data_IF_691104952496
#
_entry.id   IF_691104952496
#
_cell.length_a   1.000
_cell.length_b   1.000
_cell.length_c   1.000
_cell.angle_alpha   90.00
_cell.angle_beta   90.00
_cell.angle_gamma   90.00
#
_symmetry.space_group_name_H-M   'P 1'
#
loop_
_entity.id
_entity.type
_entity.pdbx_description
1 polymer ?
#
# COMPACT_ATOMS: atom_id res chain seq x y z
N UNK A 1 -19.23 -6.15 -16.28
CA UNK A 1 -18.54 -4.70 -16.18
C UNK A 1 -17.06 -4.36 -15.73
N UNK A 2 -17.01 -5.12 -14.12
CA UNK A 2 -15.53 -5.12 -13.61
C UNK A 2 -14.65 -6.08 -14.39
N UNK A 3 -14.93 -7.34 -14.54
CA UNK A 3 -14.46 -8.67 -15.09
C UNK A 3 -13.87 -7.75 -16.38
N UNK A 4 -14.62 -7.14 -17.08
CA UNK A 4 -14.12 -6.28 -18.19
C UNK A 4 -13.24 -4.61 -18.12
N UNK A 5 -13.28 -4.49 -17.33
CA UNK A 5 -12.62 -3.58 -16.85
C UNK A 5 -11.21 -4.08 -16.87
N UNK A 6 -10.84 -5.08 -15.52
CA UNK A 6 -9.65 -5.93 -15.03
C UNK A 6 -9.47 -6.47 -16.11
N UNK A 7 -9.91 -7.30 -17.18
CA UNK A 7 -9.13 -7.90 -18.26
C UNK A 7 -8.37 -6.14 -19.41
N UNK A 8 -9.02 -5.19 -19.33
CA UNK A 8 -8.90 -4.27 -20.62
C UNK A 8 -7.68 -3.62 -19.74
N UNK A 9 -7.62 -3.18 -18.35
CA UNK A 9 -6.28 -2.01 -17.45
C UNK A 9 -5.77 -3.41 -17.43
N UNK A 10 -5.38 -4.50 -17.51
CA UNK A 10 -4.33 -5.81 -16.93
C UNK A 10 -4.36 -7.12 -17.43
N UNK A 11 -4.82 -6.90 -18.96
CA UNK A 11 -4.66 -8.10 -19.39
C UNK A 11 -3.77 -9.12 -19.59
N UNK A 12 -4.41 -10.64 -19.33
CA UNK A 12 -3.69 -11.59 -18.98
C UNK A 12 -2.60 -11.15 -17.99
N UNK A 13 -2.74 -10.08 -16.91
CA UNK A 13 -2.00 -10.49 -15.67
C UNK A 13 -3.47 -10.65 -14.14
N UNK A 14 -3.36 -11.95 -14.21
CA UNK A 14 -4.84 -12.40 -12.91
C UNK A 14 -4.02 -11.58 -11.90
N UNK A 15 -2.86 -11.55 -11.04
CA UNK A 15 -2.55 -10.79 -10.20
C UNK A 15 -2.68 -9.15 -9.68
N UNK A 16 -2.49 -8.78 -10.86
CA UNK A 16 -2.77 -7.64 -10.94
C UNK A 16 -4.31 -7.11 -11.05
N UNK A 17 -5.18 -7.95 -11.88
CA UNK A 17 -6.24 -7.94 -11.59
C UNK A 17 -6.92 -8.32 -10.00
N UNK A 18 -6.36 -8.89 -9.59
CA UNK A 18 -6.65 -9.34 -8.46
C UNK A 18 -6.47 -7.96 -7.24
N UNK A 19 -5.43 -7.69 -7.73
CA UNK A 19 -4.80 -6.54 -6.82
C UNK A 19 -5.63 -5.18 -7.08
N UNK A 20 -6.13 -4.85 -8.31
CA UNK A 20 -7.01 -3.99 -8.63
C UNK A 20 -8.51 -4.19 -8.00
N UNK A 21 -8.87 -5.20 -8.38
CA UNK A 21 -10.11 -5.67 -7.83
C UNK A 21 -10.26 -5.41 -6.02
N UNK A 22 -9.48 -6.01 -5.29
CA UNK A 22 -9.36 -6.00 -3.89
C UNK A 22 -9.67 -4.13 -3.71
N UNK A 23 -8.78 -3.46 -4.31
CA UNK A 23 -9.09 -1.82 -4.20
C UNK A 23 -10.65 -1.56 -4.07
N UNK A 24 -10.78 -2.24 -5.49
CA UNK A 24 -12.03 -1.30 -6.00
C UNK A 24 -13.24 -1.68 -5.07
N UNK A 25 -13.04 -3.19 -4.41
CA UNK A 25 -13.89 -3.93 -3.26
C UNK A 25 -13.77 -3.61 -1.78
N UNK A 26 -13.01 -2.79 -1.76
CA UNK A 26 -12.31 -2.38 -0.34
C UNK A 26 -13.67 -1.57 0.43
N UNK A 27 -13.96 -1.85 1.78
CA UNK A 27 -15.04 -0.88 2.94
C UNK A 27 -14.72 0.29 2.23
N UNK A 28 -16.44 0.85 2.34
CA UNK A 28 -16.40 2.15 2.06
C UNK A 28 -16.29 2.72 0.44
N UNK A 29 -15.94 1.78 -0.37
CA UNK A 29 -15.82 2.20 -1.68
C UNK A 29 -17.24 1.45 -2.56
N UNK A 30 -17.60 2.49 -3.32
CA UNK A 30 -18.76 1.89 -4.12
C UNK A 30 -18.27 2.05 -5.86
N UNK A 31 -17.90 1.09 -7.00
CA UNK A 31 -17.01 1.39 -8.01
C UNK A 31 -18.60 2.08 -8.98
N UNK A 32 -19.47 2.20 -8.92
CA UNK A 32 -19.98 2.71 -9.41
C UNK A 32 -19.92 4.35 -9.19
N UNK A 33 -19.75 4.76 -8.25
CA UNK A 33 -19.44 6.28 -7.91
C UNK A 33 -18.00 6.41 -7.53
N UNK A 34 -17.51 5.74 -7.57
CA UNK A 34 -15.92 6.25 -7.40
C UNK A 34 -15.02 6.00 -7.72
N UNK A 35 -15.28 5.39 -9.04
CA UNK A 35 -14.40 5.09 -10.60
C UNK A 35 -15.23 5.51 -11.29
N UNK A 36 -14.23 6.43 -12.03
CA UNK A 36 -14.45 7.26 -13.39
C UNK A 36 -13.74 6.78 -14.44
N UNK A 37 -14.26 5.85 -15.58
CA UNK A 37 -13.84 5.51 -17.04
C UNK A 37 -13.74 6.42 -17.37
N UNK A 38 -12.92 6.41 -18.28
CA UNK A 38 -12.31 6.88 -19.84
C UNK A 38 -12.62 6.44 -21.02
N UNK A 39 -13.45 6.62 -21.84
CA UNK A 39 -13.83 5.73 -22.73
C UNK A 39 -13.71 6.67 -24.44
N UNK A 40 -12.71 6.10 -25.41
CA UNK A 40 -12.82 6.66 -26.85
C UNK A 40 -14.19 7.32 -27.42
N UNK A 41 -14.77 8.50 -27.66
CA UNK A 41 -16.17 8.82 -28.46
C UNK A 41 -16.03 8.43 -29.48
N UNK A 42 -15.05 7.58 -30.59
CA UNK A 42 -15.92 7.07 -31.22
C UNK A 42 -16.40 5.69 -31.51
N UNK A 43 -15.51 4.42 -30.26
CA UNK A 43 -15.89 3.43 -30.55
C UNK A 43 -16.49 2.48 -29.46
N UNK A 44 -16.35 3.50 -28.29
CA UNK A 44 -16.65 3.33 -26.81
C UNK A 44 -15.19 2.78 -26.24
N UNK A 45 -14.13 2.36 -26.94
CA UNK A 45 -13.36 1.60 -25.85
C UNK A 45 -12.86 2.04 -24.83
N UNK A 46 -12.45 0.95 -23.91
CA UNK A 46 -12.11 2.05 -22.72
C UNK A 46 -10.87 2.45 -23.07
N UNK A 47 -10.19 3.69 -22.36
CA UNK A 47 -8.83 4.10 -22.58
C UNK A 47 -8.33 3.82 -21.14
N UNK A 48 -8.84 4.14 -20.09
CA UNK A 48 -8.22 4.05 -18.63
C UNK A 48 -9.56 4.05 -17.49
N UNK A 49 -8.86 4.36 -16.14
CA UNK A 49 -10.10 4.54 -15.38
C UNK A 49 -8.98 5.23 -14.17
N UNK A 50 -10.21 5.88 -13.21
CA UNK A 50 -9.55 6.49 -12.07
C UNK A 50 -10.18 6.01 -10.88
N UNK A 51 -9.35 5.36 -9.84
CA UNK A 51 -10.50 4.95 -8.43
C UNK A 51 -10.26 6.49 -7.41
N UNK A 52 -11.13 7.09 -7.02
CA UNK A 52 -11.31 7.76 -6.01
C UNK A 52 -11.33 7.37 -4.60
N UNK A 53 -10.47 7.06 -3.76
CA UNK A 53 -10.50 6.41 -2.38
C UNK A 53 -10.46 7.81 -1.32
N UNK A 54 -11.61 8.37 -0.52
CA UNK A 54 -11.78 9.15 0.61
C UNK A 54 -11.80 8.63 1.58
N UNK A 55 -10.85 9.64 2.41
CA UNK A 55 -10.46 9.27 4.17
C UNK A 55 -10.87 10.73 4.70
N UNK A 56 -12.17 10.51 5.00
CA UNK A 56 -12.84 11.75 5.37
C UNK A 56 -12.51 12.51 7.00
N UNK A 57 -11.66 11.01 7.62
CA UNK A 57 -10.83 11.47 8.76
C UNK A 57 -10.07 12.38 8.89
N UNK A 58 -8.99 12.43 7.72
CA UNK A 58 -7.72 13.04 7.19
C UNK A 58 -8.37 14.21 6.15
N UNK A 59 -9.59 14.09 5.81
CA UNK A 59 -9.40 15.46 5.11
C UNK A 59 -8.79 14.82 3.54
N UNK A 60 -8.66 13.57 3.04
CA UNK A 60 -7.73 13.31 1.75
C UNK A 60 -8.53 12.45 1.07
N UNK A 61 -8.48 12.71 -0.49
CA UNK A 61 -9.00 11.50 -1.39
C UNK A 61 -7.29 11.81 -2.01
N UNK A 62 -7.33 9.67 -2.19
CA UNK A 62 -6.41 9.21 -2.96
C UNK A 62 -6.96 9.16 -4.53
N UNK A 63 -5.71 9.29 -5.45
CA UNK A 63 -6.59 9.12 -6.01
C UNK A 63 -5.69 7.55 -7.39
N UNK A 64 -5.45 6.70 -7.47
CA UNK A 64 -5.34 5.42 -8.22
C UNK A 64 -5.79 5.32 -9.53
N UNK A 65 -4.59 5.20 -10.79
CA UNK A 65 -5.19 5.21 -11.94
C UNK A 65 -4.73 4.11 -12.98
N UNK A 66 -5.21 4.10 -13.72
CA UNK A 66 -4.78 2.80 -14.95
C UNK A 66 -4.91 2.92 -16.46
N UNK A 67 -3.92 3.09 -16.97
CA UNK A 67 -4.31 3.47 -18.75
C UNK A 67 -4.26 2.02 -19.22
N UNK A 68 -5.34 1.66 -20.03
CA UNK A 68 -5.47 0.69 -20.86
C UNK A 68 -4.03 0.17 -21.66
N UNK A 69 -3.25 -0.80 -21.14
CA UNK A 69 -2.12 -1.23 -22.09
C UNK A 69 -1.96 -1.09 -23.49
N UNK A 70 -1.40 -0.57 -24.74
CA UNK A 70 -1.29 -0.23 -25.79
C UNK A 70 0.21 0.21 -26.21
N UNK A 71 0.31 -0.09 -27.77
CA UNK A 71 1.54 0.51 -28.48
C UNK A 71 1.35 1.78 -28.68
N UNK A 72 0.56 2.90 -28.11
CA UNK A 72 0.51 4.21 -28.14
C UNK A 72 1.81 5.34 -27.22
N UNK A 73 1.99 6.16 -28.20
CA UNK A 73 3.43 6.72 -27.62
C UNK A 73 3.25 7.50 -25.95
N UNK A 74 3.83 7.57 -25.40
CA UNK A 74 4.01 8.30 -24.12
C UNK A 74 3.51 9.83 -23.86
N UNK A 75 3.14 10.55 -24.95
CA UNK A 75 2.37 12.15 -25.28
C UNK A 75 1.06 11.78 -25.38
N UNK A 76 0.53 10.43 -26.01
CA UNK A 76 -1.08 9.90 -25.88
C UNK A 76 -1.23 9.05 -24.37
N UNK A 77 -0.37 8.66 -23.77
CA UNK A 77 -0.62 8.29 -22.36
C UNK A 77 -0.65 9.15 -21.88
N UNK A 78 -0.04 10.32 -21.49
CA UNK A 78 0.09 11.36 -21.09
C UNK A 78 -1.50 12.50 -20.75
N UNK A 79 -1.73 12.12 -22.15
CA UNK A 79 -2.89 13.26 -22.62
C UNK A 79 -4.27 12.14 -21.86
N UNK A 80 -4.06 10.97 -22.07
CA UNK A 80 -5.05 9.98 -21.25
C UNK A 80 -5.12 10.21 -19.91
N UNK A 81 -3.94 10.07 -19.32
CA UNK A 81 -3.63 10.64 -17.54
C UNK A 81 -4.15 11.59 -17.14
N UNK A 82 -3.87 13.03 -18.48
CA UNK A 82 -4.27 14.26 -17.93
C UNK A 82 -6.16 14.72 -18.01
N UNK A 83 -6.71 13.67 -19.10
CA UNK A 83 -8.17 13.55 -19.29
C UNK A 83 -8.80 13.09 -18.32
N UNK A 84 -8.49 11.54 -17.44
CA UNK A 84 -9.07 11.18 -16.17
C UNK A 84 -8.52 12.35 -15.26
N UNK A 85 -7.29 12.34 -15.11
CA UNK A 85 -7.05 13.17 -13.46
C UNK A 85 -8.05 14.78 -13.43
N UNK A 86 -8.28 15.03 -14.71
CA UNK A 86 -9.36 16.27 -15.11
C UNK A 86 -10.34 16.03 -14.24
N UNK A 87 -11.00 15.25 -15.10
CA UNK A 87 -12.24 14.01 -14.69
C UNK A 87 -12.66 14.04 -13.40
N UNK A 88 -11.58 13.54 -13.19
CA UNK A 88 -11.70 13.02 -11.35
C UNK A 88 -12.17 14.15 -10.39
N UNK A 89 -10.92 15.21 -10.72
CA UNK A 89 -11.37 16.46 -9.72
C UNK A 89 -12.22 17.08 -9.99
N UNK A 90 -12.86 17.14 -10.88
CA UNK A 90 -13.83 18.31 -11.53
C UNK A 90 -15.50 17.09 -10.68
N UNK A 91 -14.91 16.15 -10.93
CA UNK A 91 -16.00 15.33 -10.44
C UNK A 91 -15.93 15.01 -8.94
N UNK A 92 -14.89 15.50 -7.91
CA UNK A 92 -14.89 15.50 -6.25
C UNK A 92 -15.49 15.89 -5.88
N UNK A 93 -16.94 15.73 -5.03
CA UNK A 93 -17.50 16.29 -4.36
C UNK A 93 -16.55 16.76 -3.36
N UNK A 94 -15.85 17.48 -2.75
CA UNK A 94 -14.60 17.91 -2.00
C UNK A 94 -15.03 18.66 -1.51
N UNK A 95 -14.58 19.39 -0.08
CA UNK A 95 -14.71 20.47 0.72
C UNK A 95 -13.62 21.41 0.74
N UNK A 96 -13.57 22.80 0.90
CA UNK A 96 -12.50 23.27 1.36
C UNK A 96 -11.49 22.60 1.96
N UNK A 97 -9.90 22.60 1.84
CA UNK A 97 -9.43 21.76 2.61
C UNK A 97 -8.95 20.50 1.93
N UNK A 98 -9.67 20.08 1.26
CA UNK A 98 -9.21 18.61 1.50
C UNK A 98 -7.92 18.45 0.46
N UNK A 99 -7.19 17.70 0.85
CA UNK A 99 -6.00 17.28 0.11
C UNK A 99 -6.06 15.90 -0.88
N UNK A 100 -5.80 16.31 -1.78
CA UNK A 100 -5.50 15.14 -3.34
C UNK A 100 -4.30 14.55 -3.56
N UNK A 101 -4.06 13.27 -2.89
CA UNK A 101 -2.69 12.41 -3.50
C UNK A 101 -3.08 11.21 -4.19
N UNK A 102 -1.83 11.41 -5.26
CA UNK A 102 -1.42 10.32 -6.58
C UNK A 102 0.48 9.81 -6.35
N UNK A 103 -0.22 8.55 -6.37
CA UNK A 103 1.48 7.95 -6.36
C UNK A 103 1.99 7.75 -8.00
N UNK A 104 2.95 8.01 -8.53
CA UNK A 104 3.47 7.72 -9.36
C UNK A 104 5.29 6.61 -9.24
N UNK A 105 4.93 5.83 -10.00
CA UNK A 105 6.35 4.73 -10.40
C UNK A 105 6.77 5.45 -11.36
N UNK A 106 6.66 6.28 -12.33
CA UNK A 106 7.21 6.67 -13.64
C UNK A 106 7.06 8.31 -13.13
N UNK A 107 8.22 9.24 -12.80
CA UNK A 107 7.97 10.67 -13.35
C UNK A 107 8.24 10.95 -14.77
N UNK A 108 8.53 9.78 -15.66
CA UNK A 108 7.68 10.64 -17.25
C UNK A 108 6.17 11.21 -17.33
N UNK A 109 5.42 10.51 -16.37
CA UNK A 109 3.80 11.16 -15.92
C UNK A 109 4.11 12.72 -14.90
N UNK A 110 5.25 13.41 -14.45
CA UNK A 110 4.95 14.14 -13.30
C UNK A 110 4.68 15.26 -13.60
N UNK A 111 5.10 15.64 -15.22
CA UNK A 111 4.69 16.99 -16.00
C UNK A 111 3.40 17.00 -16.07
N UNK A 112 2.21 15.88 -16.21
CA UNK A 112 0.90 15.68 -16.17
C UNK A 112 0.43 16.41 -15.19
N UNK A 113 1.03 16.25 -14.16
CA UNK A 113 0.45 16.32 -12.00
C UNK A 113 0.82 17.65 -12.08
N UNK A 114 2.33 18.06 -12.33
CA UNK A 114 2.28 19.55 -11.99
C UNK A 114 1.58 20.60 -13.22
N UNK A 115 1.23 20.07 -14.28
CA UNK A 115 0.30 21.10 -14.68
C UNK A 115 -1.07 21.51 -14.89
N UNK A 116 -1.47 20.33 -13.83
CA UNK A 116 -2.62 20.28 -13.13
C UNK A 116 -2.79 21.45 -11.23
N UNK A 117 -1.77 21.14 -11.24
CA UNK A 117 -1.54 21.88 -10.24
C UNK A 117 -0.86 21.13 -8.47
N UNK A 118 -0.83 20.14 -8.82
CA UNK A 118 0.03 19.08 -7.97
C UNK A 118 1.25 19.54 -7.60
N UNK A 119 2.15 19.45 -7.02
CA UNK A 119 3.40 19.10 -6.41
C UNK A 119 3.88 17.66 -5.78
N UNK A 120 5.23 17.48 -5.79
CA UNK A 120 5.60 16.58 -5.07
C UNK A 120 5.79 16.55 -3.67
N UNK A 121 5.40 16.15 -3.18
CA UNK A 121 5.31 16.22 -1.37
C UNK A 121 6.67 14.82 -0.63
N UNK A 122 5.90 13.73 -0.74
CA UNK A 122 6.46 12.70 -0.25
C UNK A 122 7.48 11.34 -1.46
N UNK A 123 8.48 11.33 -1.23
CA UNK A 123 9.23 10.22 -1.97
C UNK A 123 8.89 8.30 -0.66
N UNK A 124 8.75 7.59 -1.39
CA UNK A 124 8.87 6.45 -0.92
C UNK A 124 10.01 5.28 -1.54
N UNK A 125 10.20 4.57 -0.81
CA UNK A 125 11.14 3.56 -1.53
C UNK A 125 10.79 1.78 -1.34
N UNK A 126 10.30 1.66 -2.84
CA UNK A 126 10.45 0.18 -2.81
C UNK A 126 11.58 -0.44 -2.44
N UNK A 127 12.11 -1.21 -1.54
CA UNK A 127 13.21 -2.41 -1.13
C UNK A 127 12.83 -3.56 -1.22
N UNK A 128 14.17 -4.05 -1.63
CA UNK A 128 13.79 -5.79 -2.03
C UNK A 128 15.19 -6.55 -1.37
N UNK A 129 14.66 -7.69 -0.58
CA UNK A 129 15.77 -8.49 0.00
C UNK A 129 15.61 -9.83 -0.87
N UNK A 130 17.02 -10.51 -0.84
CA UNK A 130 16.74 -12.02 -1.38
C UNK A 130 16.44 -12.52 -0.35
N UNK A 131 15.78 -13.60 0.07
CA UNK A 131 16.38 -14.39 1.18
C UNK A 131 17.10 -15.27 0.98
N UNK A 132 17.78 -15.65 2.30
CA UNK A 132 18.86 -16.84 2.91
C UNK A 132 18.59 -17.52 4.00
N UNK A 133 19.50 -17.49 4.54
CA UNK A 133 19.48 -18.85 5.99
C UNK A 133 18.51 -17.73 7.12
N UNK A 134 17.71 -18.20 7.83
CA UNK A 134 17.00 -17.96 9.08
C UNK A 134 18.13 -16.73 9.73
N UNK A 135 17.28 -15.66 9.99
CA UNK A 135 17.61 -14.65 10.67
C UNK A 135 18.08 -14.83 12.11
N UNK A 136 18.50 -14.61 13.05
CA UNK A 136 18.82 -14.57 14.46
C UNK A 136 17.58 -13.70 15.33
N UNK A 137 16.73 -14.83 16.10
CA UNK A 137 15.38 -14.26 16.56
C UNK A 137 15.51 -13.94 18.03
N UNK A 138 16.55 -13.68 18.37
CA UNK A 138 16.96 -12.73 19.56
C UNK A 138 15.97 -11.98 20.09
N UNK A 139 15.26 -12.11 21.01
CA UNK A 139 14.30 -11.33 22.28
C UNK A 139 14.71 -10.83 23.29
N UNK A 140 14.56 -9.64 23.95
CA UNK A 140 14.78 -8.73 24.90
C UNK A 140 13.70 -10.32 25.85
N UNK A 141 14.21 -10.70 27.49
CA UNK A 141 13.60 -11.22 28.50
C UNK A 141 12.09 -10.47 28.72
N UNK A 142 10.92 -11.18 28.71
CA UNK A 142 10.02 -11.20 29.09
C UNK A 142 9.35 -10.46 27.81
N UNK A 143 9.63 -10.71 26.80
CA UNK A 143 8.90 -10.46 25.41
C UNK A 143 8.47 -11.90 24.58
N UNK A 144 7.47 -12.28 24.19
CA UNK A 144 7.42 -13.23 23.18
C UNK A 144 6.81 -12.71 22.01
N UNK A 145 6.67 -13.65 21.14
CA UNK A 145 5.89 -13.33 19.75
C UNK A 145 5.16 -14.83 19.37
N UNK A 146 3.58 -14.22 18.89
CA UNK A 146 2.78 -15.05 18.71
C UNK A 146 1.66 -14.70 17.54
N UNK A 147 1.28 -15.45 16.50
CA UNK A 147 1.14 -15.63 15.39
C UNK A 147 -0.49 -14.68 15.76
N UNK A 148 -1.25 -14.26 14.55
CA UNK A 148 -2.36 -13.77 15.02
C UNK A 148 -3.71 -14.48 14.79
N UNK A 149 -4.49 -14.33 15.54
CA UNK A 149 -6.10 -15.19 15.47
C UNK A 149 -7.30 -14.33 15.28
N UNK A 150 -8.41 -14.63 14.84
CA UNK A 150 -9.12 -13.49 14.28
C UNK A 150 -9.83 -12.88 15.68
N UNK A 151 -10.02 -12.96 16.22
CA UNK A 151 -10.53 -12.70 17.89
C UNK A 151 -8.94 -11.67 18.18
N UNK A 152 -7.93 -11.33 17.69
CA UNK A 152 -6.77 -9.99 17.56
C UNK A 152 -6.93 -8.88 16.90
N UNK A 153 -8.61 -9.12 15.87
CA UNK A 153 -8.70 -7.69 15.34
C UNK A 153 -8.66 -6.46 15.54
N UNK A 154 -9.91 -6.46 16.98
CA UNK A 154 -9.59 -5.19 17.78
C UNK A 154 -8.32 -4.95 17.98
N UNK A 155 -7.38 -5.39 18.63
CA UNK A 155 -6.02 -5.20 19.00
C UNK A 155 -5.04 -4.71 17.95
N UNK A 156 -5.50 -5.19 16.60
CA UNK A 156 -4.52 -5.66 15.45
C UNK A 156 -4.85 -4.14 15.57
N UNK A 157 -6.05 -3.34 15.06
CA UNK A 157 -6.63 -2.15 14.60
C UNK A 157 -5.90 -1.13 15.39
N UNK A 158 -6.08 -1.25 16.86
CA UNK A 158 -5.69 0.14 17.95
C UNK A 158 -4.06 -0.08 17.97
N UNK A 159 -3.53 -1.30 17.90
CA UNK A 159 -1.83 -1.46 17.77
C UNK A 159 -1.43 -0.68 16.09
N UNK A 160 -2.16 -0.87 15.07
CA UNK A 160 -1.85 0.35 13.92
C UNK A 160 -2.11 1.53 14.19
N UNK A 161 -3.24 1.92 14.56
CA UNK A 161 -3.54 2.73 14.23
C UNK A 161 -3.08 3.48 15.70
N UNK A 162 -2.17 3.51 16.65
CA UNK A 162 -1.12 4.16 17.81
C UNK A 162 0.24 4.33 17.27
N UNK A 163 0.40 2.74 16.64
CA UNK A 163 2.09 2.43 15.98
C UNK A 163 1.85 3.85 14.67
N UNK A 164 1.24 4.01 14.02
CA UNK A 164 1.44 5.39 12.65
C UNK A 164 0.38 6.49 12.81
N UNK A 165 -0.13 6.94 14.18
CA UNK A 165 -0.41 7.92 14.48
C UNK A 165 0.42 9.16 14.08
N UNK A 166 0.41 10.41 13.67
CA UNK A 166 1.22 10.89 13.25
C UNK A 166 1.97 11.13 12.03
N UNK A 167 2.07 9.76 11.78
CA UNK A 167 2.73 9.69 10.58
C UNK A 167 2.49 10.14 9.15
N UNK A 168 2.99 10.83 7.89
CA UNK A 168 2.86 11.33 6.71
C UNK A 168 1.80 10.14 6.22
N UNK A 169 0.29 10.84 5.47
CA UNK A 169 -0.19 9.76 5.00
C UNK A 169 -0.98 8.68 5.14
N UNK A 170 -0.75 8.41 6.75
CA UNK A 170 -1.80 7.77 7.65
C UNK A 170 -2.74 8.09 8.17
N UNK A 171 -4.37 7.15 7.53
CA UNK A 171 -5.64 7.16 8.30
C UNK A 171 -5.77 5.95 9.14
N UNK A 172 -6.28 6.30 10.05
CA UNK A 172 -6.99 4.92 11.16
C UNK A 172 -7.84 4.30 10.54
N UNK A 173 -7.42 3.03 10.64
CA UNK A 173 -8.02 1.67 9.79
C UNK A 173 -9.55 1.23 10.65
N UNK A 174 -10.28 1.29 10.50
CA UNK A 174 -11.35 0.49 11.19
C UNK A 174 -11.35 -1.10 11.63
N UNK A 175 -11.51 -1.99 12.51
CA UNK A 175 -11.97 -3.04 12.82
C UNK A 175 -12.45 -3.71 11.31
N UNK A 176 -13.20 -3.47 10.48
CA UNK A 176 -13.89 -3.78 9.25
C UNK A 176 -12.79 -3.59 8.14
N UNK A 177 -12.31 -2.69 7.92
CA UNK A 177 -11.30 -2.53 7.16
C UNK A 177 -10.13 -3.39 7.30
N UNK A 178 -9.36 -3.82 8.58
CA UNK A 178 -8.38 -4.83 8.76
C UNK A 178 -8.97 -5.96 8.36
N UNK A 179 -10.43 -6.46 8.64
CA UNK A 179 -10.82 -7.45 8.44
C UNK A 179 -10.59 -7.61 7.05
N UNK A 180 -11.17 -6.97 6.45
CA UNK A 180 -11.27 -7.22 4.29
C UNK A 180 -10.02 -6.95 4.41
N UNK A 181 -8.54 -6.34 4.52
CA UNK A 181 -6.98 -6.69 4.03
C UNK A 181 -6.79 -7.98 4.93
N UNK A 182 -7.26 -8.60 5.93
CA UNK A 182 -7.01 -10.40 6.76
C UNK A 182 -7.80 -11.28 5.77
N UNK A 183 -8.48 -11.03 5.43
CA UNK A 183 -9.52 -11.90 3.96
C UNK A 183 -9.23 -11.84 3.09
N UNK A 184 -7.93 -10.48 2.64
CA UNK A 184 -7.91 -10.62 0.94
C UNK A 184 -6.93 -11.78 0.59
N UNK A 185 -6.77 -12.10 -0.84
CA UNK A 185 -5.83 -13.55 -1.28
C UNK A 185 -4.50 -13.80 -1.05
N UNK A 186 -4.11 -12.97 -0.29
CA UNK A 186 -2.58 -13.00 0.19
C UNK A 186 -2.54 -13.29 1.18
N UNK A 187 -3.32 -12.87 2.27
CA UNK A 187 -2.80 -12.81 3.59
C UNK A 187 -4.35 -13.52 4.20
N UNK A 188 -3.70 -13.63 5.15
CA UNK A 188 -4.20 -14.56 6.57
C UNK A 188 -4.04 -13.97 7.86
N UNK A 189 -4.90 -14.22 9.20
CA UNK A 189 -4.50 -14.04 10.45
C UNK A 189 -2.92 -14.30 11.19
N UNK A 190 -2.59 -15.15 10.21
CA UNK A 190 -0.97 -16.25 10.55
C UNK A 190 -0.33 -15.72 9.99
N UNK A 191 -0.15 -14.33 8.94
CA UNK A 191 0.62 -13.96 8.90
C UNK A 191 0.58 -12.20 9.41
N UNK A 192 0.01 -12.22 10.56
CA UNK A 192 0.23 -11.23 11.30
C UNK A 192 0.65 -11.77 12.68
N UNK A 193 2.45 -11.30 12.64
CA UNK A 193 3.15 -12.00 14.15
C UNK A 193 2.78 -10.69 15.37
N UNK A 194 2.67 -11.31 16.13
CA UNK A 194 2.20 -10.05 17.47
C UNK A 194 3.70 -10.15 18.24
N UNK A 195 4.03 -8.96 19.07
CA UNK A 195 4.62 -9.34 19.39
C UNK A 195 4.71 -8.48 21.31
N UNK A 196 4.67 -8.91 22.03
CA UNK A 196 3.40 -9.09 23.43
C UNK A 196 4.68 -9.20 24.52
N UNK A 197 4.53 -8.32 25.42
CA UNK A 197 4.78 -8.91 27.02
C UNK A 197 3.61 -9.44 27.83
N UNK A 198 4.44 -9.45 28.98
CA UNK A 198 3.19 -9.98 30.23
C UNK A 198 1.88 -9.80 30.34
N UNK A 199 1.68 -8.42 29.71
CA UNK A 199 0.64 -7.63 30.06
C UNK A 199 0.01 -6.70 28.86
N UNK A 200 0.57 -6.86 27.36
CA UNK A 200 0.08 -6.49 26.21
C UNK A 200 1.00 -6.76 25.24
N UNK A 201 0.02 -6.40 23.48
CA UNK A 201 0.76 -6.49 22.32
C UNK A 201 1.71 -5.47 22.25
N UNK A 202 2.54 -5.28 21.88
CA UNK A 202 3.45 -3.69 22.35
C UNK A 202 4.24 -3.55 20.48
N UNK A 203 4.40 -4.44 19.82
CA UNK A 203 4.26 -4.54 18.45
C UNK A 203 3.69 -5.66 17.13
N UNK A 204 3.46 -5.26 16.42
CA UNK A 204 3.19 -6.70 15.15
C UNK A 204 4.43 -5.92 14.14
N UNK A 205 4.11 -7.47 13.34
CA UNK A 205 4.58 -7.38 12.19
C UNK A 205 3.44 -8.13 11.02
N UNK A 206 3.20 -7.24 10.29
CA UNK A 206 2.05 -7.99 8.91
C UNK A 206 2.54 -7.97 7.99
N UNK A 207 2.82 -9.93 7.51
CA UNK A 207 3.37 -10.52 6.52
C UNK A 207 2.40 -10.72 5.22
N UNK A 208 2.49 -10.95 4.49
CA UNK A 208 1.64 -11.81 3.18
C UNK A 208 2.77 -12.18 2.09
N UNK A 209 2.16 -13.03 0.78
CA UNK A 209 3.08 -13.79 -0.15
C UNK A 209 1.90 -13.28 -1.12
N UNK A 210 2.98 -13.88 -2.26
CA UNK A 210 2.26 -14.14 -3.96
C UNK A 210 3.04 -14.58 -4.55
N UNK A 211 2.72 -15.79 -5.82
CA UNK A 211 3.45 -16.14 -6.99
C UNK A 211 2.92 -15.85 -8.02
N UNK A 212 4.70 -14.76 -8.20
CA UNK A 212 4.24 -14.54 -9.86
C UNK A 212 5.51 -15.84 -10.76
N UNK A 213 4.57 -16.05 -12.15
CA UNK A 213 5.52 -17.33 -12.82
C UNK A 213 6.27 -18.23 -11.71
N UNK A 214 5.64 -19.02 -10.79
CA UNK A 214 6.22 -20.06 -10.07
C UNK A 214 7.22 -19.67 -9.16
N UNK A 215 7.59 -18.36 -9.10
CA UNK A 215 8.26 -17.71 -7.74
C UNK A 215 7.12 -17.21 -6.88
N UNK A 216 7.56 -17.69 -5.71
CA UNK A 216 6.84 -17.08 -4.29
C UNK A 216 8.03 -16.15 -3.62
N UNK A 217 7.18 -14.71 -3.57
CA UNK A 217 7.43 -13.68 -3.30
C UNK A 217 6.60 -13.27 -2.02
N UNK A 218 7.39 -13.05 -1.12
CA UNK A 218 6.85 -12.41 0.36
C UNK A 218 6.99 -10.81 0.28
N UNK A 219 5.98 -9.94 1.45
CA UNK A 219 6.23 -8.04 1.20
C UNK A 219 6.15 -8.60 2.93
N UNK A 220 6.68 -7.51 3.30
CA UNK A 220 6.11 -6.95 4.62
C UNK A 220 5.12 -5.60 4.78
N UNK A 221 3.58 -6.23 4.62
CA UNK A 221 2.74 -5.18 4.72
C UNK A 221 3.15 -3.97 5.78
N UNK A 222 3.29 -4.19 6.57
CA UNK A 222 3.23 -3.43 7.82
C UNK A 222 4.12 -3.98 9.10
N UNK A 223 4.66 -3.24 9.47
CA UNK A 223 5.75 -2.90 10.86
C UNK A 223 5.39 -2.44 11.65
N UNK A 224 4.92 -2.30 12.73
CA UNK A 224 4.76 -1.26 13.79
C UNK A 224 5.14 -1.86 15.41
N UNK A 225 5.64 -0.65 16.19
CA UNK A 225 5.85 -0.71 17.88
C UNK A 225 5.29 0.19 18.42
N UNK A 226 4.46 -0.09 19.34
CA UNK A 226 3.60 1.37 20.22
C UNK A 226 4.07 2.06 20.35
N UNK A 227 4.44 3.44 20.92
CA UNK A 227 5.24 4.42 20.93
C UNK A 227 5.56 4.19 22.32
N UNK A 228 5.14 3.67 23.42
CA UNK A 228 5.84 3.75 24.07
C UNK A 228 7.18 2.66 24.70
N UNK A 229 7.03 1.75 23.24
CA UNK A 229 8.27 0.91 23.50
C UNK A 229 9.46 0.95 22.09
N UNK A 230 9.32 2.53 21.69
CA UNK A 230 10.26 2.42 20.63
C UNK A 230 11.58 2.85 21.07
N UNK A 231 12.54 2.89 20.53
CA UNK A 231 13.81 3.00 20.98
C UNK A 231 14.70 2.06 21.54
N UNK A 232 14.39 0.78 21.72
CA UNK A 232 14.37 0.05 22.73
C UNK A 232 14.80 -1.53 22.22
N UNK A 233 15.04 -0.90 20.54
CA UNK A 233 15.83 -2.40 19.27
C UNK A 233 14.67 -3.66 19.03
N UNK A 234 13.09 -3.45 19.23
CA UNK A 234 12.17 -4.39 19.26
C UNK A 234 12.03 -4.42 17.39
N UNK A 235 12.05 -3.49 17.10
CA UNK A 235 11.61 -3.54 15.51
C UNK A 235 12.36 -4.80 15.06
N UNK A 236 13.66 -4.67 15.12
CA UNK A 236 14.57 -5.67 14.44
C UNK A 236 14.25 -7.45 14.74
N UNK A 237 13.78 -7.20 15.77
CA UNK A 237 13.35 -8.61 16.35
C UNK A 237 11.88 -9.26 15.67
N UNK A 238 11.14 -8.26 15.84
CA UNK A 238 9.87 -8.24 15.10
C UNK A 238 10.26 -8.68 13.50
N UNK A 239 10.64 -7.68 12.70
CA UNK A 239 11.17 -8.06 11.64
C UNK A 239 11.62 -9.22 11.23
N UNK A 240 12.68 -9.63 12.32
CA UNK A 240 13.44 -10.72 11.70
C UNK A 240 12.23 -12.08 12.01
N UNK A 241 11.51 -12.28 12.81
CA UNK A 241 10.46 -13.01 13.05
C UNK A 241 9.69 -13.39 11.71
N UNK A 242 9.25 -11.94 10.80
CA UNK A 242 8.22 -11.75 9.81
C UNK A 242 9.49 -12.04 8.85
N UNK A 243 10.41 -12.00 8.69
CA UNK A 243 11.40 -12.64 7.58
C UNK A 243 11.56 -14.14 7.58
N UNK A 244 11.93 -14.68 8.45
CA UNK A 244 11.71 -16.08 8.85
C UNK A 244 10.70 -16.88 8.84
N UNK A 245 9.57 -16.04 9.16
CA UNK A 245 7.82 -16.77 8.28
C UNK A 245 7.93 -17.09 6.86
N UNK A 246 8.25 -15.53 6.49
CA UNK A 246 8.33 -15.78 4.32
C UNK A 246 9.24 -16.83 4.30
N UNK A 247 10.38 -16.76 4.62
CA UNK A 247 11.74 -17.78 4.24
C UNK A 247 11.11 -19.21 4.58
N UNK A 248 10.33 -19.66 6.06
CA UNK A 248 9.66 -20.97 5.93
C UNK A 248 8.42 -21.56 4.89
N UNK A 249 7.98 -20.21 4.34
CA UNK A 249 6.70 -20.33 3.69
C UNK A 249 7.37 -20.28 2.43
N UNK A 250 8.50 -20.70 2.11
CA UNK A 250 9.29 -20.89 0.30
C UNK A 250 9.08 -19.24 -0.32
N UNK A 251 9.74 -18.69 0.21
CA UNK A 251 9.87 -17.19 -0.71
C UNK A 251 11.10 -16.95 -0.60
N UNK A 252 11.06 -16.32 -2.01
CA UNK A 252 12.47 -16.65 -2.83
C UNK A 252 13.28 -15.14 -2.46
N UNK A 253 12.00 -14.22 -2.41
CA UNK A 253 12.40 -12.84 -2.14
C UNK A 253 11.75 -12.10 -1.30
N UNK A 254 11.44 -10.59 -0.36
CA UNK A 254 10.72 -10.27 0.05
C UNK A 254 10.91 -8.56 -0.12
N UNK A 255 9.64 -7.86 -0.20
CA UNK A 255 9.76 -6.37 -0.51
C UNK A 255 8.89 -5.86 0.44
N UNK A 256 9.16 -4.69 0.62
CA UNK A 256 8.59 -3.63 1.42
C UNK A 256 8.66 -2.42 0.99
N UNK A 257 8.00 -1.26 1.34
CA UNK A 257 7.74 -0.03 1.17
C UNK A 257 8.26 0.73 2.17
N UNK A 258 8.67 2.21 2.24
CA UNK A 258 9.33 2.84 3.21
C UNK A 258 9.00 4.43 3.14
N UNK A 259 8.51 5.39 3.88
CA UNK A 259 9.04 6.69 3.54
C UNK A 259 10.12 6.56 3.58
N UNK A 260 10.88 7.47 2.42
CA UNK A 260 12.37 7.71 2.42
C UNK A 260 12.93 8.88 3.64
N UNK A 261 11.75 9.59 4.14
CA UNK A 261 11.90 10.63 5.35
C UNK A 261 12.21 9.46 6.70
N UNK A 262 11.63 8.66 6.70
CA UNK A 262 11.75 7.27 7.67
C UNK A 262 13.30 6.44 7.91
N UNK A 263 14.31 7.38 8.39
CA UNK A 263 15.70 7.28 8.69
C UNK A 263 15.52 6.07 9.33
N UNK A 264 14.88 5.85 10.85
CA UNK A 264 15.18 4.86 11.67
C UNK A 264 14.48 2.97 11.11
N UNK A 265 13.44 3.39 10.07
CA UNK A 265 13.24 2.13 9.46
C UNK A 265 14.34 1.66 8.49
N UNK A 266 14.73 2.72 7.52
CA UNK A 266 15.18 2.85 6.57
C UNK A 266 16.35 1.65 7.21
N UNK A 267 17.01 2.07 7.96
CA UNK A 267 18.56 1.79 8.93
C UNK A 267 18.21 0.12 9.13
N UNK A 268 16.78 0.25 10.03
CA UNK A 268 16.79 -1.35 10.15
C UNK A 268 16.47 -2.69 9.25
N UNK A 269 16.00 -1.68 7.72
CA UNK A 269 16.04 -2.61 6.87
C UNK A 269 17.15 -2.98 5.86
N UNK A 270 17.89 -1.51 6.08
CA UNK A 270 19.31 -2.00 5.13
C UNK A 270 19.99 -3.16 5.94
N UNK A 271 20.18 -2.96 7.49
CA UNK A 271 20.85 -4.08 8.15
C UNK A 271 20.09 -4.88 8.25
N UNK A 272 18.95 -5.41 7.78
CA UNK A 272 18.53 -6.65 6.96
C UNK A 272 18.81 -7.09 5.76
N UNK A 273 19.70 -6.58 4.95
CA UNK A 273 19.61 -6.52 3.28
C UNK A 273 18.81 -6.72 2.71
N UNK A 274 18.03 -5.11 2.81
CA UNK A 274 17.15 -4.64 2.05
C UNK A 274 18.13 -3.76 1.23
N UNK A 275 17.62 -4.08 0.10
CA UNK A 275 18.23 -2.90 -1.21
C UNK A 275 17.69 -2.29 -1.78
N UNK A 276 17.45 -0.58 -1.79
CA UNK A 276 16.44 0.23 -2.27
C UNK A 276 16.51 -0.31 -4.29
N UNK A 277 14.85 -0.75 -4.64
CA UNK A 277 14.85 -1.23 -6.09
C UNK A 277 13.94 0.28 -6.42
N UNK A 278 12.91 0.74 -6.36
CA UNK A 278 12.42 1.31 -6.92
C UNK A 278 12.08 3.12 -5.92
N UNK A 279 11.74 4.16 -6.44
CA UNK A 279 11.29 5.18 -6.19
C UNK A 279 9.65 5.32 -5.91
N UNK A 280 8.72 5.43 -5.33
CA UNK A 280 7.39 6.39 -5.82
C UNK A 280 7.20 7.38 -5.08
N UNK A 281 6.70 8.34 -6.05
CA UNK A 281 6.37 9.81 -5.70
C UNK A 281 4.74 10.01 -5.45
N UNK A 282 4.98 10.29 -4.46
CA UNK A 282 3.62 11.02 -4.08
C UNK A 282 3.28 12.44 -3.92
N UNK A 283 2.55 12.74 -5.38
CA UNK A 283 1.90 14.33 -5.44
C UNK A 283 0.73 14.32 -5.20
N UNK A 284 0.91 15.38 -4.42
CA UNK A 284 -0.40 16.43 -3.73
C UNK A 284 -0.88 17.41 -4.50
N UNK A 285 -2.19 17.84 -4.34
CA UNK A 285 -3.07 18.84 -4.77
C UNK A 285 -4.09 19.62 -3.28
N UNK A 286 -3.59 20.39 -3.29
CA UNK A 286 -4.71 21.23 -2.43
C UNK A 286 -6.05 21.71 -3.07
N UNK A 287 -6.74 21.65 -2.57
CA UNK A 287 -8.16 22.00 -2.97
C UNK A 287 -8.66 23.31 -2.42
N UNK A 288 -8.48 24.45 -2.88
CA UNK A 288 -8.68 25.87 -2.37
C UNK A 288 -9.99 26.08 -2.93
N UNK A 289 -10.48 26.93 -1.97
CA UNK A 289 -11.81 27.85 -2.64
C UNK A 289 -11.96 28.25 -3.54
#
# INVERSE_FOLDING_TARGET
MLDELLEAVAPSDNQKQLMIREQLLQPGLDPESNCILLQNDQNTDLLGCVLMSREDLIGRVILDFWIVPGNQDDDYKKDILKMMLKGAIKNMDVRSGTVVHSCLTDLNYGSVFEQLGFSLNRTYWKMYRVTGNPLNLSLSEGLHVSEGTESMIPMLTNLQNSSFTGSWGFCPNTPEQITYKLYGSNTNFENVIFLSNDTEAIGYCWTYKYEINNVITGAISMIGVSPNYRGKGMSKGLLNHGLNKLVAQGCEGVFLEVDSNNKPAINIYEAAGFLKTQEMYWYELSIKN
#
